data_IF_905226079931
#
_entry.id   IF_905226079931
#
_cell.length_a   1.000
_cell.length_b   1.000
_cell.length_c   1.000
_cell.angle_alpha   90.00
_cell.angle_beta   90.00
_cell.angle_gamma   90.00
#
_symmetry.space_group_name_H-M   'P 1'
#
loop_
_entity.id
_entity.type
_entity.pdbx_description
1 polymer ?
#
# COMPACT_ATOMS: atom_id res chain seq x y z
N UNK A 1 -18.04 -7.74 -0.29
CA UNK A 1 -18.89 -6.72 -0.95
C UNK A 1 -19.78 -5.39 -1.27
N UNK A 2 -19.82 -5.07 -0.03
CA UNK A 2 -20.25 -3.56 0.12
C UNK A 2 -19.34 -2.65 -0.53
N UNK A 3 -18.41 -2.49 0.03
CA UNK A 3 -16.86 -1.89 -0.03
C UNK A 3 -16.44 -1.58 -1.38
N UNK A 4 -16.47 -2.84 -2.40
CA UNK A 4 -16.15 -3.39 -3.75
C UNK A 4 -17.10 -1.68 -4.46
N UNK A 5 -17.99 -2.38 -4.13
CA UNK A 5 -19.47 -2.08 -5.25
C UNK A 5 -19.54 -0.31 -4.67
N UNK A 6 -18.87 0.13 -3.67
CA UNK A 6 -19.18 1.47 -3.48
C UNK A 6 -17.70 1.81 -4.07
N UNK A 7 -16.79 1.69 -3.87
CA UNK A 7 -15.54 1.79 -4.56
C UNK A 7 -15.80 2.21 -6.56
N UNK A 8 -17.01 1.02 -6.76
CA UNK A 8 -17.28 1.13 -8.50
C UNK A 8 -18.30 2.16 -8.16
N UNK A 9 -19.04 2.39 -7.80
CA UNK A 9 -20.00 3.42 -7.87
C UNK A 9 -19.47 4.79 -7.44
N UNK A 10 -18.65 4.91 -6.76
CA UNK A 10 -17.41 6.01 -6.62
C UNK A 10 -16.87 6.47 -7.36
N UNK A 11 -16.39 6.10 -8.59
CA UNK A 11 -15.72 5.81 -9.38
C UNK A 11 -14.39 5.75 -8.83
N UNK A 12 -13.76 5.25 -7.78
CA UNK A 12 -12.90 5.52 -7.19
C UNK A 12 -11.56 4.30 -8.19
N UNK A 13 -10.59 5.03 -8.53
CA UNK A 13 -9.58 3.97 -9.02
C UNK A 13 -8.90 2.81 -8.11
N UNK A 14 -8.24 1.67 -8.59
CA UNK A 14 -8.02 0.61 -7.95
C UNK A 14 -6.46 1.86 -8.13
N UNK A 15 -5.90 1.65 -6.13
CA UNK A 15 -4.85 2.74 -5.59
C UNK A 15 -4.97 3.88 -5.29
N UNK A 16 -6.28 4.52 -5.75
CA UNK A 16 -6.52 5.88 -5.15
C UNK A 16 -6.60 5.98 -3.82
N UNK A 17 -5.99 6.58 -3.07
CA UNK A 17 -5.52 6.73 -1.93
C UNK A 17 -6.96 7.46 -0.96
N UNK A 18 -7.60 8.28 -1.93
CA UNK A 18 -9.36 8.74 -1.39
C UNK A 18 -9.74 7.85 -0.56
N UNK A 19 -9.73 6.14 -0.90
CA UNK A 19 -10.03 4.69 -0.65
C UNK A 19 -9.83 4.91 0.87
N UNK A 20 -8.40 5.29 1.31
CA UNK A 20 -7.68 4.65 2.54
C UNK A 20 -8.47 6.03 3.30
N UNK A 21 -8.77 6.83 3.35
CA UNK A 21 -9.12 8.15 3.68
C UNK A 21 -11.14 7.47 4.14
N UNK A 22 -11.21 7.24 3.50
CA UNK A 22 -13.04 6.76 3.43
C UNK A 22 -12.97 5.73 4.56
N UNK A 23 -11.90 4.35 4.29
CA UNK A 23 -11.69 3.50 5.28
C UNK A 23 -11.43 3.83 7.03
N UNK A 24 -10.29 5.32 6.88
CA UNK A 24 -10.08 5.07 8.06
C UNK A 24 -11.19 5.94 8.99
N UNK A 25 -11.98 6.86 8.37
CA UNK A 25 -13.25 7.87 8.63
C UNK A 25 -14.39 6.85 9.76
N UNK A 26 -14.23 5.60 9.23
CA UNK A 26 -15.00 4.66 10.03
C UNK A 26 -14.65 4.64 11.75
N UNK A 27 -12.87 4.83 11.82
CA UNK A 27 -12.93 4.68 12.67
C UNK A 27 -12.78 6.06 13.76
N UNK A 28 -12.99 7.69 13.00
CA UNK A 28 -12.57 8.66 13.57
C UNK A 28 -13.53 8.71 15.31
N UNK A 29 -14.72 8.18 15.27
CA UNK A 29 -15.66 8.58 16.29
C UNK A 29 -15.33 7.20 17.31
N UNK A 30 -15.25 6.27 16.91
CA UNK A 30 -14.72 4.84 18.45
C UNK A 30 -13.59 4.58 18.65
N UNK A 31 -12.63 5.20 17.45
CA UNK A 31 -10.82 4.40 17.85
C UNK A 31 -10.23 5.44 17.09
N UNK A 32 -10.53 7.32 17.45
CA UNK A 32 -9.55 7.94 17.05
C UNK A 32 -8.25 7.89 17.33
N UNK A 33 -7.98 6.70 17.63
CA UNK A 33 -5.75 6.65 17.38
C UNK A 33 -5.81 5.92 16.37
N UNK A 34 -6.82 4.89 15.62
CA UNK A 34 -7.14 4.37 14.60
C UNK A 34 -7.22 5.20 13.26
N UNK A 35 -8.01 6.02 13.72
CA UNK A 35 -8.49 7.03 12.37
C UNK A 35 -7.10 7.71 11.86
N UNK A 36 -5.74 8.38 13.09
CA UNK A 36 -5.00 9.34 13.02
C UNK A 36 -3.91 8.06 12.24
N UNK A 37 -3.76 6.80 12.76
CA UNK A 37 -2.98 5.86 11.68
C UNK A 37 -3.19 5.93 10.10
N UNK A 38 -4.44 5.66 9.90
CA UNK A 38 -5.35 5.65 8.87
C UNK A 38 -4.74 7.01 7.94
N UNK A 39 -5.20 8.29 8.83
CA UNK A 39 -4.86 9.17 8.23
C UNK A 39 -3.32 9.56 7.92
N UNK A 40 -2.18 9.06 8.37
CA UNK A 40 -0.94 8.71 8.16
C UNK A 40 -0.56 7.82 6.21
N UNK A 41 -1.42 6.69 6.85
CA UNK A 41 -1.21 6.07 5.42
C UNK A 41 -1.77 6.87 4.11
N UNK A 42 -2.86 7.19 4.44
CA UNK A 42 -3.66 8.36 3.34
C UNK A 42 -2.32 9.23 2.93
N UNK A 43 -1.82 9.93 3.56
CA UNK A 43 -0.79 11.28 3.62
C UNK A 43 0.30 10.54 2.65
N UNK A 44 1.00 9.67 3.30
CA UNK A 44 2.06 8.39 2.86
C UNK A 44 1.58 7.90 1.23
N UNK A 45 0.60 7.61 1.21
CA UNK A 45 0.12 6.90 -0.08
C UNK A 45 -0.29 8.35 -1.21
N UNK A 46 -1.05 9.59 -0.56
CA UNK A 46 -0.90 10.81 -1.41
C UNK A 46 0.68 11.38 -2.09
N UNK A 47 0.95 11.84 -1.40
CA UNK A 47 2.35 12.54 -0.87
C UNK A 47 3.70 11.77 -0.72
N UNK A 48 4.06 10.95 -0.39
CA UNK A 48 4.81 10.09 0.14
C UNK A 48 5.48 9.30 -1.01
N UNK A 49 6.81 8.58 -1.04
CA UNK A 49 7.39 7.01 -1.82
C UNK A 49 6.56 6.12 -1.69
N UNK A 50 6.41 5.43 -2.67
CA UNK A 50 5.85 4.47 -2.84
C UNK A 50 6.16 3.22 -1.77
N UNK A 51 7.43 3.07 -1.08
CA UNK A 51 8.04 2.69 -0.23
C UNK A 51 7.57 3.22 1.03
N UNK A 52 7.11 4.62 1.33
CA UNK A 52 6.85 4.80 2.32
C UNK A 52 5.30 4.73 2.43
N UNK A 53 4.44 4.74 1.23
CA UNK A 53 3.09 4.27 0.96
C UNK A 53 3.05 3.15 1.73
N UNK A 54 3.81 2.02 1.10
CA UNK A 54 3.57 0.47 1.24
C UNK A 54 4.02 0.15 3.01
N UNK A 55 5.11 0.72 3.71
CA UNK A 55 5.29 0.66 5.35
C UNK A 55 4.01 1.53 6.05
N UNK A 56 3.63 2.37 5.53
CA UNK A 56 2.01 3.10 6.42
C UNK A 56 0.78 2.33 6.16
N UNK A 57 0.89 2.26 4.67
CA UNK A 57 -0.60 0.69 4.74
C UNK A 57 0.01 -0.48 5.49
N UNK A 58 0.95 -1.16 5.51
CA UNK A 58 1.49 -2.07 6.19
C UNK A 58 1.07 -1.64 7.96
N UNK A 59 1.87 -0.62 8.48
CA UNK A 59 1.28 -0.19 9.83
C UNK A 59 -0.07 -0.38 9.96
N UNK A 60 -1.22 0.01 9.06
CA UNK A 60 -2.63 0.43 9.32
C UNK A 60 -2.94 -0.90 9.47
N UNK A 61 -2.87 -1.89 8.66
CA UNK A 61 -3.17 -2.98 8.90
C UNK A 61 -2.77 -4.14 9.64
N UNK A 62 -1.74 -3.89 10.45
CA UNK A 62 -1.64 -4.97 11.35
C UNK A 62 -2.05 -4.24 12.50
N UNK A 63 -2.69 -2.82 12.89
CA UNK A 63 -3.46 -2.69 13.70
C UNK A 63 -4.85 -2.89 13.80
N UNK A 64 -5.13 -2.70 12.82
CA UNK A 64 -7.00 -3.68 12.04
C UNK A 64 -6.76 -4.99 12.49
N UNK A 65 -5.49 -6.02 12.01
CA UNK A 65 -5.75 -7.00 12.29
C UNK A 65 -5.75 -7.63 14.02
N UNK A 66 -4.49 -6.97 15.01
CA UNK A 66 -4.96 -6.55 16.30
C UNK A 66 -5.68 -6.62 16.65
N UNK A 67 -6.65 -5.69 16.12
CA UNK A 67 -8.20 -5.62 16.52
C UNK A 67 -9.19 -6.82 16.37
N UNK A 68 -8.49 -7.11 15.08
CA UNK A 68 -9.78 -8.71 14.89
C UNK A 68 -9.49 -9.61 15.75
N UNK A 69 -8.10 -9.43 16.23
CA UNK A 69 -7.85 -10.70 16.97
C UNK A 69 -7.73 -10.69 18.49
N UNK A 70 -8.27 -9.23 19.37
CA UNK A 70 -8.41 -9.10 20.70
C UNK A 70 -8.86 -10.42 21.38
N UNK A 71 -7.86 -10.51 22.61
CA UNK A 71 -8.16 -10.93 23.43
C UNK A 71 -8.84 -11.04 24.98
N UNK A 72 -9.05 -9.17 24.64
CA UNK A 72 -9.47 -8.25 25.77
C UNK A 72 -11.12 -7.62 25.63
N UNK A 73 -11.41 -7.93 24.74
CA UNK A 73 -13.30 -7.45 24.33
C UNK A 73 -13.99 -8.01 24.14
N UNK A 74 -15.33 -8.31 24.71
CA UNK A 74 -16.71 -8.89 25.43
C UNK A 74 -16.60 -10.05 23.96
N UNK A 75 -17.27 -11.14 23.82
CA UNK A 75 -17.94 -11.68 22.95
C UNK A 75 -19.02 -11.04 21.84
N UNK A 76 -18.92 -9.66 22.49
CA UNK A 76 -20.59 -8.72 22.34
C UNK A 76 -19.77 -7.70 21.08
N UNK A 77 -18.48 -7.96 20.60
CA UNK A 77 -18.50 -6.75 19.59
C UNK A 77 -19.58 -7.24 18.28
N UNK A 78 -20.63 -6.23 18.23
CA UNK A 78 -21.56 -6.67 17.11
C UNK A 78 -21.33 -7.43 15.76
N UNK A 79 -21.71 -8.29 15.33
CA UNK A 79 -21.65 -9.02 14.32
C UNK A 79 -21.52 -8.22 13.21
N UNK A 80 -21.73 -7.60 12.82
CA UNK A 80 -21.79 -6.03 11.74
C UNK A 80 -20.17 -5.52 12.02
N UNK A 81 -20.18 -4.61 12.78
CA UNK A 81 -18.52 -4.43 13.54
C UNK A 81 -17.41 -5.01 13.20
N UNK A 82 -17.70 -6.53 13.33
CA UNK A 82 -16.60 -7.69 13.09
C UNK A 82 -16.72 -7.95 11.81
N UNK A 83 -17.79 -7.89 11.22
CA UNK A 83 -17.82 -8.27 9.75
C UNK A 83 -17.21 -6.91 8.89
N UNK A 84 -17.54 -5.59 9.12
CA UNK A 84 -17.08 -4.69 8.97
C UNK A 84 -15.26 -4.58 8.91
N UNK A 85 -14.35 -4.34 10.26
CA UNK A 85 -13.59 -4.87 10.47
C UNK A 85 -12.84 -5.94 8.84
N UNK A 86 -13.38 -6.88 9.16
CA UNK A 86 -13.23 -8.11 8.35
C UNK A 86 -12.98 -7.66 6.70
N UNK A 87 -13.88 -6.81 6.91
CA UNK A 87 -13.84 -6.76 5.10
C UNK A 87 -12.77 -5.10 4.79
N UNK A 88 -12.72 -4.33 5.76
CA UNK A 88 -11.81 -3.22 5.87
C UNK A 88 -10.11 -4.08 5.33
N UNK A 89 -10.12 -4.61 6.37
CA UNK A 89 -8.65 -5.73 6.48
C UNK A 89 -8.22 -6.10 5.48
N UNK A 90 -9.38 -6.49 4.54
CA UNK A 90 -8.89 -7.73 3.10
C UNK A 90 -8.90 -6.37 2.16
N UNK A 91 -9.59 -5.24 2.00
CA UNK A 91 -9.01 -4.50 0.90
C UNK A 91 -7.95 -3.50 1.44
N UNK A 92 -7.08 -3.40 2.41
CA UNK A 92 -6.37 -3.10 2.64
C UNK A 92 -5.01 -4.12 2.64
N UNK A 93 -4.94 -5.27 2.02
CA UNK A 93 -4.77 -6.08 1.63
C UNK A 93 -4.27 -6.37 -0.09
N UNK A 94 -5.81 -5.97 -0.23
CA UNK A 94 -5.90 -5.55 -2.25
C UNK A 94 -4.97 -3.84 -2.27
N UNK A 95 -4.90 -3.03 -1.47
CA UNK A 95 -3.99 -1.88 -1.31
C UNK A 95 -2.96 -2.46 -1.33
N UNK A 96 -2.18 -3.24 -0.78
CA UNK A 96 -0.87 -3.66 -0.60
C UNK A 96 -0.18 -4.11 -1.62
N UNK A 97 -1.29 -5.33 -2.13
CA UNK A 97 -1.03 -6.00 -3.63
C UNK A 97 -0.56 -4.96 -4.61
N UNK A 98 -1.31 -3.87 -5.04
CA UNK A 98 -1.23 -3.19 -6.47
C UNK A 98 0.02 -2.13 -5.97
N UNK A 99 0.19 -1.32 -4.50
CA UNK A 99 1.48 -0.66 -4.52
C UNK A 99 2.64 -2.08 -4.55
N UNK A 100 2.72 -2.81 -4.71
CA UNK A 100 3.84 -4.32 -4.81
C UNK A 100 4.02 -4.19 -6.11
N UNK A 101 3.07 -3.98 -7.10
CA UNK A 101 2.79 -4.19 -8.39
C UNK A 101 3.42 -3.31 -8.64
N UNK A 102 3.62 -2.03 -8.22
CA UNK A 102 3.75 -0.55 -8.90
C UNK A 102 5.58 -0.48 -8.54
N UNK A 103 5.70 -0.84 -7.80
CA UNK A 103 7.21 -1.07 -7.14
C UNK A 103 7.69 -1.88 -7.97
N UNK A 104 7.67 -3.07 -8.70
CA UNK A 104 8.02 -4.30 -9.39
C UNK A 104 7.96 -3.83 -10.99
N UNK A 105 7.12 -2.76 -11.57
CA UNK A 105 7.09 -1.87 -12.49
C UNK A 105 8.69 -0.94 -12.77
N UNK A 106 8.90 -0.51 -11.65
CA UNK A 106 9.93 0.98 -11.48
C UNK A 106 11.22 0.59 -11.34
N UNK A 107 11.38 -1.35 -10.76
CA UNK A 107 13.02 -1.84 -10.63
C UNK A 107 13.07 -2.26 -12.13
N UNK A 108 12.28 -2.48 -12.95
CA UNK A 108 12.54 -2.71 -14.25
C UNK A 108 13.14 -1.57 -15.56
N UNK A 109 12.77 -0.58 -15.04
CA UNK A 109 13.19 0.65 -16.37
C UNK A 109 14.81 1.15 -15.34
N UNK A 110 15.01 0.76 -14.52
CA UNK A 110 16.67 0.84 -14.00
C UNK A 110 17.98 0.49 -14.29
N UNK A 111 17.30 -0.59 -15.06
CA UNK A 111 18.74 -1.64 -15.65
C UNK A 111 19.35 -1.79 -17.24
N UNK A 112 18.94 -0.55 -17.98
CA UNK A 112 19.46 -0.38 -19.22
C UNK A 112 20.33 1.17 -19.27
N UNK A 113 21.84 0.58 -18.56
CA UNK A 113 22.60 1.21 -18.97
C UNK A 113 23.26 0.89 -20.36
N UNK A 114 23.43 1.86 -21.30
CA UNK A 114 23.65 1.37 -22.68
C UNK A 114 25.26 1.13 -22.80
N UNK A 115 25.63 -0.04 -23.35
CA UNK A 115 26.68 -0.52 -23.41
C UNK A 115 27.62 -0.10 -24.46
N UNK A 116 28.40 0.24 -24.75
CA UNK A 116 29.39 1.08 -25.65
C UNK A 116 30.89 1.24 -25.12
N UNK A 117 31.57 0.04 -25.19
CA UNK A 117 32.64 0.10 -25.41
C UNK A 117 33.36 -1.41 -26.26
N UNK A 118 32.48 -1.33 -27.94
CA UNK A 118 33.03 -2.30 -28.68
C UNK A 118 34.38 -1.97 -29.54
N UNK A 119 35.32 -3.33 -29.34
CA UNK A 119 36.18 -3.35 -30.21
C UNK A 119 37.38 -2.79 -30.61
N UNK A 120 38.59 -2.68 -30.26
CA UNK A 120 39.70 -4.34 -30.91
C UNK A 120 40.48 -3.83 -31.74
N UNK A 121 41.85 -4.04 -31.43
CA UNK A 121 42.57 -4.37 -31.97
C UNK A 121 43.91 -3.22 -32.51
N UNK A 122 44.66 -3.48 -32.29
CA UNK A 122 46.48 -4.42 -32.49
C UNK A 122 47.61 -3.60 -33.22
N UNK A 123 48.66 -4.24 -31.91
CA UNK A 123 49.96 -4.03 -32.59
C UNK A 123 50.31 -2.76 -33.34
N UNK A 124 51.15 -2.37 -33.32
CA UNK A 124 52.62 -2.27 -33.82
C UNK A 124 54.27 -1.65 -33.17
N UNK A 125 55.24 -2.38 -33.33
CA UNK A 125 56.42 -1.66 -33.57
C UNK A 125 56.89 -0.60 -34.05
N UNK A 126 57.84 -0.15 -33.13
CA UNK A 126 59.17 0.16 -33.77
C UNK A 126 59.94 0.84 -33.24
N UNK A 127 61.37 1.08 -33.36
CA UNK A 127 62.66 1.36 -32.32
C UNK A 127 62.58 3.07 -32.13
N UNK A 128 63.61 3.35 -31.08
CA UNK A 128 64.98 3.86 -31.08
C UNK A 128 65.50 3.80 -29.87
#
# INVERSE_FOLDING_TARGET
>A
MMLREMRKTMGIKAGDPIFLLVVASAFRDEMPWMYEIGMEAYRMARDGTAEEAVAALRRFQRMADVMRHNPFGPDEVESESRMMMHMMVRELDHLLEMESDTLADSESSNEQTPNTTGHRARNSKVSA
#
